data_IF_048179302847
#
_entry.id   IF_048179302847
#
_cell.length_a   1.000
_cell.length_b   1.000
_cell.length_c   1.000
_cell.angle_alpha   90.00
_cell.angle_beta   90.00
_cell.angle_gamma   90.00
#
_symmetry.space_group_name_H-M   'P 1'
#
loop_
_entity.id
_entity.type
_entity.pdbx_description
1 polymer ?
#
# COMPACT_ATOMS: atom_id res chain seq x y z
N UNK A 1 14.21 -2.61 6.05
CA UNK A 1 12.77 -3.15 5.98
C UNK A 1 12.69 -4.60 6.73
N UNK A 2 13.81 -5.66 6.51
CA UNK A 2 14.17 -6.83 7.08
C UNK A 2 13.78 -6.72 8.68
N UNK A 3 14.87 -6.14 9.12
CA UNK A 3 14.78 -5.78 10.51
C UNK A 3 13.37 -5.58 11.44
N UNK A 4 12.61 -4.72 10.77
CA UNK A 4 11.46 -4.49 11.30
C UNK A 4 10.13 -5.52 11.17
N UNK A 5 10.26 -6.15 10.44
CA UNK A 5 9.70 -7.22 9.83
C UNK A 5 10.11 -8.04 10.68
N UNK A 6 10.91 -8.09 11.83
CA UNK A 6 11.43 -9.84 12.46
C UNK A 6 11.62 -8.86 13.81
N UNK A 7 11.31 -7.78 14.06
CA UNK A 7 10.86 -6.84 15.64
C UNK A 7 9.29 -7.30 15.48
N UNK A 8 8.35 -7.03 14.26
CA UNK A 8 7.14 -7.11 14.41
C UNK A 8 7.19 -8.69 14.41
N UNK A 9 7.61 -9.51 14.18
CA UNK A 9 7.49 -11.41 14.18
C UNK A 9 7.47 -11.77 15.69
N UNK A 10 8.44 -11.33 16.00
CA UNK A 10 8.82 -11.41 17.49
C UNK A 10 8.21 -10.67 18.38
N UNK A 11 7.77 -9.41 18.17
CA UNK A 11 6.40 -9.40 19.34
C UNK A 11 5.35 -9.63 19.20
N UNK A 12 4.61 -10.29 17.92
CA UNK A 12 3.68 -10.65 17.33
C UNK A 12 3.96 -12.27 18.41
N UNK A 13 4.78 -13.01 18.29
CA UNK A 13 5.12 -14.19 18.51
C UNK A 13 5.34 -13.97 20.58
N UNK A 14 5.86 -12.82 20.96
CA UNK A 14 6.60 -12.80 22.00
C UNK A 14 5.52 -12.51 23.12
N UNK A 15 4.56 -11.93 23.11
CA UNK A 15 3.48 -11.03 23.94
C UNK A 15 1.59 -12.15 23.42
N UNK A 16 1.46 -12.15 24.42
CA UNK A 16 -0.19 -13.21 24.59
C UNK A 16 -1.01 -11.61 23.68
N UNK A 17 -1.05 -11.88 22.36
CA UNK A 17 -1.49 -10.71 21.70
C UNK A 17 -2.56 -10.99 21.27
N UNK A 18 -4.10 -10.50 21.60
CA UNK A 18 -5.41 -10.49 21.31
C UNK A 18 -5.36 -11.06 19.46
N UNK A 19 -5.98 -12.17 18.86
CA UNK A 19 -6.32 -12.26 17.70
C UNK A 19 -6.83 -11.02 17.35
N UNK A 20 -7.65 -10.23 17.28
CA UNK A 20 -8.03 -9.03 16.05
C UNK A 20 -6.62 -8.22 16.49
N UNK A 21 -5.51 -7.57 17.08
CA UNK A 21 -3.96 -7.45 17.32
C UNK A 21 -3.66 -7.93 15.99
N UNK A 22 -3.49 -9.45 15.77
CA UNK A 22 -2.67 -9.79 14.98
C UNK A 22 -3.12 -9.92 13.80
N UNK A 23 -4.74 -10.08 13.65
CA UNK A 23 -4.78 -9.80 12.03
C UNK A 23 -4.48 -7.91 11.51
N UNK A 24 -4.62 -6.89 12.56
CA UNK A 24 -4.55 -5.82 12.39
C UNK A 24 -3.03 -5.99 11.80
N UNK A 25 -2.00 -6.37 12.81
CA UNK A 25 -0.29 -6.10 11.91
C UNK A 25 -0.19 -7.07 11.27
N UNK A 26 -0.76 -8.28 10.71
CA UNK A 26 -1.12 -8.84 9.13
C UNK A 26 -1.38 -7.70 8.20
N UNK A 27 -2.53 -7.46 8.47
CA UNK A 27 -3.24 -6.53 7.50
C UNK A 27 -2.13 -5.34 7.02
N UNK A 28 -1.46 -4.61 8.10
CA UNK A 28 -0.78 -3.51 8.20
C UNK A 28 0.47 -3.64 7.28
N UNK A 29 0.99 -4.99 7.38
CA UNK A 29 2.03 -6.22 6.81
C UNK A 29 1.79 -5.86 5.48
N UNK A 30 0.58 -6.52 4.65
CA UNK A 30 0.02 -6.62 3.62
C UNK A 30 0.18 -5.15 3.07
N UNK A 31 0.00 -4.33 3.20
CA UNK A 31 -0.65 -2.59 3.73
C UNK A 31 0.68 -1.98 2.54
N UNK A 32 1.61 -2.34 3.81
CA UNK A 32 3.28 -1.92 3.57
C UNK A 32 3.71 -2.42 2.11
N UNK A 33 3.25 -3.47 2.29
CA UNK A 33 3.86 -4.20 0.80
C UNK A 33 3.13 -3.69 -0.97
N UNK A 34 1.98 -3.67 -0.33
CA UNK A 34 1.36 -3.06 -1.42
C UNK A 34 1.50 -1.42 -1.49
N UNK A 35 1.85 -0.77 -0.86
CA UNK A 35 2.22 0.92 -0.84
C UNK A 35 3.65 0.73 -1.27
N UNK A 36 4.43 -0.65 -0.96
CA UNK A 36 6.20 -0.47 -1.83
C UNK A 36 5.73 -0.66 -3.37
N UNK A 37 5.13 -1.36 -3.78
CA UNK A 37 4.73 -2.29 -4.34
C UNK A 37 4.02 -0.78 -5.97
N UNK A 38 3.45 -0.11 -5.07
CA UNK A 38 2.33 1.04 -6.06
C UNK A 38 3.57 1.77 -6.75
N UNK A 39 4.81 2.59 -6.13
CA UNK A 39 5.71 3.50 -7.06
C UNK A 39 6.63 2.77 -7.60
N UNK A 40 6.85 1.31 -7.15
CA UNK A 40 7.74 0.50 -8.10
C UNK A 40 7.20 0.47 -9.93
N UNK A 41 5.56 -0.02 -9.88
CA UNK A 41 5.14 -0.06 -10.55
C UNK A 41 4.15 1.37 -11.54
N UNK A 42 3.88 2.18 -10.54
CA UNK A 42 3.59 3.67 -11.63
C UNK A 42 4.56 4.77 -11.83
N UNK A 43 5.62 4.23 -10.86
CA UNK A 43 6.51 5.31 -11.61
C UNK A 43 8.04 4.62 -11.70
N UNK A 44 8.77 4.55 -11.29
CA UNK A 44 10.15 3.43 -10.98
C UNK A 44 10.22 2.39 -12.29
N UNK A 45 9.61 1.80 -12.51
CA UNK A 45 9.83 1.21 -14.16
C UNK A 45 9.52 1.86 -15.18
N UNK A 46 8.27 2.85 -15.52
CA UNK A 46 8.05 3.58 -16.30
C UNK A 46 8.92 4.88 -16.50
N UNK A 47 9.53 5.44 -15.59
CA UNK A 47 10.50 6.40 -15.13
C UNK A 47 12.08 5.84 -15.92
N UNK A 48 12.32 4.48 -15.61
CA UNK A 48 13.43 4.00 -15.99
C UNK A 48 13.68 3.54 -17.45
N UNK A 49 12.39 3.44 -17.87
CA UNK A 49 12.50 3.09 -19.18
C UNK A 49 12.13 4.59 -19.89
N UNK A 50 11.28 5.41 -19.83
CA UNK A 50 11.64 6.76 -19.96
C UNK A 50 13.25 7.94 -20.26
N UNK A 51 14.10 7.14 -18.99
CA UNK A 51 15.49 8.01 -19.19
C UNK A 51 15.98 6.79 -19.93
N UNK A 52 16.29 5.47 -20.10
CA UNK A 52 17.06 4.86 -20.90
C UNK A 52 16.76 5.17 -21.95
N UNK A 53 15.23 5.40 -22.84
CA UNK A 53 15.06 5.71 -23.97
C UNK A 53 15.45 7.68 -24.30
N UNK A 54 15.59 8.11 -23.44
CA UNK A 54 16.58 9.77 -23.74
C UNK A 54 17.31 9.44 -23.67
N UNK A 55 18.33 8.52 -22.88
CA UNK A 55 19.99 8.47 -22.95
C UNK A 55 20.02 7.83 -24.54
N UNK A 56 19.76 7.10 -25.33
CA UNK A 56 19.54 6.03 -25.82
C UNK A 56 19.21 7.36 -27.47
N UNK A 57 18.68 8.05 -27.38
CA UNK A 57 18.11 9.07 -28.65
C UNK A 57 16.41 8.26 -29.20
N UNK A 58 16.13 7.35 -28.50
CA UNK A 58 15.04 6.67 -28.95
C UNK A 58 13.87 7.90 -28.52
N UNK A 59 12.87 8.39 -29.76
CA UNK A 59 11.78 8.83 -29.51
C UNK A 59 10.86 7.70 -29.56
N UNK A 60 9.84 8.10 -28.39
CA UNK A 60 8.64 7.52 -27.92
C UNK A 60 7.43 8.10 -28.55
N UNK A 61 7.50 9.29 -28.90
CA UNK A 61 6.75 10.03 -29.47
C UNK A 61 5.56 10.44 -27.98
N UNK A 62 4.62 9.76 -27.67
CA UNK A 62 3.62 10.29 -27.16
C UNK A 62 3.47 9.29 -25.81
N UNK A 63 4.27 8.69 -25.66
CA UNK A 63 5.03 8.20 -24.52
C UNK A 63 4.75 8.65 -22.59
N UNK A 64 5.55 10.50 -22.80
CA UNK A 64 5.27 11.20 -21.99
C UNK A 64 3.60 11.25 -21.58
N UNK A 65 2.45 11.34 -22.61
CA UNK A 65 1.58 11.91 -21.60
C UNK A 65 0.81 10.92 -20.98
N UNK A 66 0.65 9.29 -21.61
CA UNK A 66 0.15 8.08 -19.95
C UNK A 66 1.31 8.29 -19.29
N UNK A 67 2.59 8.33 -19.15
CA UNK A 67 3.19 8.49 -18.09
C UNK A 67 3.18 9.91 -16.61
N UNK A 68 2.48 11.08 -17.86
CA UNK A 68 1.80 11.98 -16.87
C UNK A 68 0.87 11.31 -16.06
N UNK A 69 -0.18 10.93 -16.70
CA UNK A 69 -1.40 10.29 -16.10
C UNK A 69 -1.11 9.14 -15.03
N UNK A 70 -0.19 8.47 -15.49
CA UNK A 70 0.31 7.29 -13.98
C UNK A 70 0.80 8.03 -13.18
N UNK A 71 1.52 9.26 -12.81
CA UNK A 71 2.02 10.07 -12.19
C UNK A 71 1.18 10.70 -11.39
N UNK A 72 -0.01 11.15 -11.54
CA UNK A 72 -0.62 11.97 -11.41
C UNK A 72 -1.87 10.81 -10.69
N UNK A 73 -1.57 9.31 -10.96
CA UNK A 73 -2.71 8.46 -10.13
C UNK A 73 -2.17 7.77 -8.88
N UNK A 74 -0.63 7.58 -8.91
CA UNK A 74 -0.28 7.51 -7.69
C UNK A 74 -0.11 7.65 -6.31
N UNK A 75 -0.71 9.01 -6.44
CA UNK A 75 -0.81 9.46 -4.64
C UNK A 75 -2.21 9.24 -4.79
N UNK A 76 -3.35 8.42 -5.46
CA UNK A 76 -4.41 8.47 -5.42
C UNK A 76 -4.98 6.61 -4.85
N UNK A 77 -4.36 6.42 -5.16
CA UNK A 77 -3.83 4.92 -5.19
C UNK A 77 -3.66 4.26 -3.80
N UNK A 78 -2.92 5.07 -3.48
CA UNK A 78 -2.02 4.68 -1.91
C UNK A 78 -3.00 4.90 -1.10
N UNK A 79 -3.88 6.05 -0.87
CA UNK A 79 -5.10 5.77 -0.03
C UNK A 79 -6.01 4.72 -0.26
N UNK A 80 -6.57 4.40 -1.47
CA UNK A 80 -7.08 3.73 -1.74
C UNK A 80 -6.27 2.29 -1.29
N UNK A 81 -5.47 1.57 -1.64
CA UNK A 81 -5.08 1.03 -0.48
C UNK A 81 -5.05 0.56 1.07
N UNK A 82 -5.03 1.46 1.25
CA UNK A 82 -5.23 1.79 2.87
C UNK A 82 -6.57 1.53 3.33
N UNK A 83 -7.36 2.15 2.26
CA UNK A 83 -9.35 1.36 2.62
C UNK A 83 -9.45 0.25 2.25
N UNK A 84 -8.49 -0.22 1.94
CA UNK A 84 -8.64 -1.79 1.13
C UNK A 84 -8.46 -2.51 2.02
N UNK A 85 -7.18 -2.38 2.59
CA UNK A 85 -6.26 -3.27 3.73
C UNK A 85 -6.89 -3.12 4.99
N UNK A 86 -7.78 -1.86 5.83
CA UNK A 86 -8.08 -1.74 6.76
C UNK A 86 -9.21 -1.41 7.11
N UNK A 87 -9.66 -3.25 7.71
CA UNK A 87 -11.34 -3.14 8.23
C UNK A 87 -12.07 -2.15 9.09
N UNK A 88 -11.51 -1.52 9.61
CA UNK A 88 -12.27 -0.54 10.32
C UNK A 88 -12.61 0.38 9.81
N UNK A 89 -11.78 0.96 8.44
CA UNK A 89 -12.41 2.17 7.32
C UNK A 89 -13.57 1.33 6.49
N UNK A 90 -13.53 -0.03 6.22
CA UNK A 90 -14.57 -0.76 4.98
C UNK A 90 -15.34 -0.50 6.10
N UNK A 91 -15.66 -1.11 7.57
CA UNK A 91 -16.78 -1.17 8.45
C UNK A 91 -17.31 0.34 8.34
N UNK A 92 -16.78 1.25 8.75
CA UNK A 92 -17.08 2.84 9.12
C UNK A 92 -17.61 3.29 7.60
N UNK A 93 -17.27 2.85 6.42
CA UNK A 93 -17.69 3.95 5.75
C UNK A 93 -18.49 2.81 4.58
N UNK A 94 -18.69 1.33 4.84
CA UNK A 94 -19.61 0.52 4.13
C UNK A 94 -21.03 -0.14 5.39
N UNK A 95 -20.97 0.48 6.21
CA UNK A 95 -21.77 0.57 7.57
C UNK A 95 -22.50 -0.80 7.59
N UNK A 96 -21.93 -1.47 8.52
CA UNK A 96 -22.25 -1.90 9.68
C UNK A 96 -22.20 -1.65 11.11
N UNK A 97 -23.43 -1.11 11.18
CA UNK A 97 -24.26 -0.79 12.25
C UNK A 97 -24.49 -1.69 12.79
N UNK A 98 -23.51 -2.46 13.80
CA UNK A 98 -23.51 -3.63 14.56
C UNK A 98 -23.10 -3.18 15.66
N UNK A 99 -23.98 -2.34 16.85
CA UNK A 99 -23.32 -1.96 18.30
C UNK A 99 -22.97 -2.84 18.85
N UNK A 100 -21.27 -2.22 19.10
CA UNK A 100 -20.48 -2.75 20.02
C UNK A 100 -20.90 -1.85 21.26
N UNK A 101 -21.75 -2.80 21.85
CA UNK A 101 -21.98 -2.23 23.46
C UNK A 101 -20.55 -1.80 24.56
N UNK A 102 -20.40 -0.52 24.69
CA UNK A 102 -19.33 -0.30 25.51
C UNK A 102 -19.58 -0.90 26.71
N UNK A 103 -18.48 -1.98 27.02
CA UNK A 103 -18.94 -2.73 28.53
C UNK A 103 -17.13 -2.63 28.25
N UNK A 104 -16.75 -1.29 28.78
CA UNK A 104 -15.46 -1.34 30.06
C UNK A 104 -15.40 -0.16 29.94
#
# INVERSE_FOLDING_TARGET
KVYCGWRIDRAIKSRKMSDKLKIMHGNALKMLIAQTLNPILLFSLPNTVNIIAMLSGIDFGNLPQPLALMYGLFPIVNPIIVIWFTDDYRKNLFGRSSGVSLQV
#
